data_IF_624444707108
#
_entry.id   IF_624444707108
#
_cell.length_a   1.000
_cell.length_b   1.000
_cell.length_c   1.000
_cell.angle_alpha   90.00
_cell.angle_beta   90.00
_cell.angle_gamma   90.00
#
_symmetry.space_group_name_H-M   'P 1'
#
loop_
_entity.id
_entity.type
_entity.pdbx_description
1 polymer ?
#
# COMPACT_ATOMS: atom_id res chain seq x y z
N UNK A 1 -5.10 -21.82 1.81
CA UNK A 1 -5.23 -21.03 0.60
C UNK A 1 -4.04 -19.54 0.08
N UNK A 2 -2.69 -20.83 -1.01
CA UNK A 2 -1.91 -20.27 -1.63
C UNK A 2 -2.02 -18.75 -2.39
N UNK A 3 -3.32 -18.95 -2.78
CA UNK A 3 -3.75 -17.71 -3.88
C UNK A 3 -3.31 -16.12 -2.86
N UNK A 4 -3.87 -16.56 -2.00
CA UNK A 4 -3.95 -15.00 -1.22
C UNK A 4 -2.62 -14.98 -0.62
N UNK A 5 -1.62 -15.62 -0.16
CA UNK A 5 -0.45 -15.28 0.30
C UNK A 5 0.64 -15.13 -0.79
N UNK A 6 0.36 -15.90 -2.48
CA UNK A 6 0.79 -15.17 -3.58
C UNK A 6 0.72 -13.69 -3.70
N UNK A 7 -0.70 -13.11 -3.58
CA UNK A 7 -0.99 -12.04 -3.86
C UNK A 7 -0.47 -11.14 -3.08
N UNK A 8 -0.70 -11.25 -1.79
CA UNK A 8 0.01 -10.80 -0.68
C UNK A 8 1.48 -10.64 -0.99
N UNK A 9 2.14 -11.13 -1.27
CA UNK A 9 3.63 -10.98 -0.99
C UNK A 9 4.18 -10.30 -2.39
N UNK A 10 3.20 -10.29 -3.26
CA UNK A 10 3.27 -9.67 -4.63
C UNK A 10 3.11 -7.73 -4.66
N UNK A 11 1.94 -7.65 -3.61
CA UNK A 11 1.90 -6.27 -3.20
C UNK A 11 2.76 -5.49 -1.77
N UNK A 12 3.69 -6.92 -1.31
CA UNK A 12 4.67 -6.30 -0.39
C UNK A 12 6.00 -6.45 -1.27
N UNK A 13 6.29 -6.79 -2.13
CA UNK A 13 7.40 -6.60 -3.16
C UNK A 13 6.81 -5.30 -3.63
N UNK A 14 5.96 -4.67 -3.79
CA UNK A 14 5.65 -3.46 -4.92
C UNK A 14 5.93 -2.59 -3.68
N UNK A 15 5.67 -2.61 -2.27
CA UNK A 15 5.68 -1.41 -1.32
C UNK A 15 7.22 -1.63 -1.09
N UNK A 16 8.29 -2.83 -0.98
CA UNK A 16 9.72 -2.75 -0.89
C UNK A 16 10.17 -1.99 -1.97
N UNK A 17 9.94 -1.98 -3.00
CA UNK A 17 10.24 -1.49 -4.39
C UNK A 17 10.08 0.04 -4.35
N UNK A 18 9.09 0.84 -3.84
CA UNK A 18 8.80 1.76 -3.23
C UNK A 18 9.44 2.41 -2.01
N UNK A 19 10.04 1.56 -1.42
CA UNK A 19 10.53 2.48 -0.24
C UNK A 19 11.68 2.75 -0.20
N UNK A 20 12.52 1.75 -1.57
CA UNK A 20 13.93 1.46 -1.80
C UNK A 20 13.93 2.70 -3.03
N UNK A 21 13.00 2.90 -3.72
CA UNK A 21 13.31 4.01 -4.75
C UNK A 21 13.16 5.45 -4.49
N UNK A 22 12.06 5.38 -2.96
CA UNK A 22 11.40 6.68 -2.74
C UNK A 22 10.51 7.05 -3.56
N UNK A 23 10.12 6.18 -4.54
CA UNK A 23 8.86 6.90 -5.62
C UNK A 23 7.48 5.69 -5.55
N UNK A 24 6.55 6.26 -5.05
CA UNK A 24 6.52 8.03 -4.65
C UNK A 24 6.28 7.94 -2.90
N UNK A 25 7.29 9.44 -2.54
CA UNK A 25 7.94 9.81 -1.87
C UNK A 25 6.89 9.73 -0.49
N UNK A 26 5.95 9.41 -0.57
CA UNK A 26 4.55 9.54 -0.03
C UNK A 26 4.57 7.88 0.59
N UNK A 27 5.07 7.06 0.35
CA UNK A 27 5.09 5.88 0.77
C UNK A 27 6.14 5.83 1.75
N UNK A 28 7.50 6.21 1.74
CA UNK A 28 8.18 5.97 2.79
C UNK A 28 7.69 6.98 3.87
N UNK A 29 7.14 8.31 3.65
CA UNK A 29 6.69 9.29 4.43
C UNK A 29 5.29 8.55 5.30
N UNK A 30 4.83 7.12 4.48
CA UNK A 30 3.32 6.90 5.32
C UNK A 30 4.38 5.71 6.52
N UNK A 31 5.57 4.82 5.74
CA UNK A 31 6.03 4.12 6.51
C UNK A 31 6.48 4.94 7.85
N UNK A 32 7.21 6.14 7.84
CA UNK A 32 7.83 6.64 8.92
C UNK A 32 6.79 7.16 9.79
N UNK A 33 5.95 7.19 9.39
CA UNK A 33 4.81 7.89 10.44
C UNK A 33 4.12 6.50 10.83
N UNK A 34 3.53 5.45 10.11
CA UNK A 34 3.34 4.57 11.11
C UNK A 34 4.53 3.62 12.34
N UNK A 35 5.31 3.73 11.85
CA UNK A 35 6.71 3.19 12.53
C UNK A 35 6.18 4.19 14.01
N UNK A 36 6.38 5.35 13.65
CA UNK A 36 6.17 6.61 14.65
C UNK A 36 4.91 6.13 15.87
N UNK A 37 3.82 5.80 15.17
CA UNK A 37 2.57 5.03 15.97
C UNK A 37 2.88 3.94 16.58
N UNK A 38 4.37 3.55 16.84
CA UNK A 38 4.30 2.19 17.32
C UNK A 38 3.76 1.10 16.59
N UNK A 39 3.91 1.14 15.26
CA UNK A 39 3.11 0.05 14.50
C UNK A 39 4.64 -0.30 14.02
N UNK A 40 4.85 -1.93 13.99
CA UNK A 40 5.75 -2.76 13.76
C UNK A 40 6.27 -2.55 12.13
N UNK A 41 7.47 -2.63 11.85
CA UNK A 41 7.56 -2.68 10.35
C UNK A 41 7.00 -3.58 9.48
N UNK A 42 7.01 -5.11 9.86
CA UNK A 42 6.00 -5.63 9.07
C UNK A 42 4.16 -5.44 8.64
N UNK A 43 3.85 -5.00 10.08
CA UNK A 43 2.95 -4.43 10.04
C UNK A 43 2.40 -2.98 9.58
N UNK A 44 3.28 -2.15 9.13
CA UNK A 44 3.42 -0.97 8.88
C UNK A 44 3.76 -1.33 7.17
N UNK A 45 4.09 -2.44 6.76
CA UNK A 45 4.39 -2.38 5.18
C UNK A 45 3.16 -3.43 4.39
N UNK A 46 2.60 -4.37 5.71
CA UNK A 46 1.56 -4.84 5.41
C UNK A 46 0.35 -3.60 5.47
N UNK A 47 0.21 -2.44 5.88
CA UNK A 47 -1.07 -1.55 6.05
C UNK A 47 -0.70 -1.06 4.65
N UNK A 48 0.30 -0.69 3.97
CA UNK A 48 0.76 0.18 2.74
C UNK A 48 0.72 -0.72 1.80
N UNK A 49 0.69 -2.29 2.07
CA UNK A 49 0.46 -3.32 1.04
C UNK A 49 -0.88 -3.21 0.91
N UNK A 50 -2.30 -2.78 1.73
CA UNK A 50 -3.36 -3.16 1.31
C UNK A 50 -3.82 -2.39 0.45
N UNK A 51 -2.92 -0.60 0.52
CA UNK A 51 -3.91 0.69 -0.36
C UNK A 51 -3.22 0.34 -1.66
N UNK A 52 -1.77 -0.56 -2.20
CA UNK A 52 -1.30 -0.97 -3.32
C UNK A 52 -2.74 -1.83 -3.50
N UNK A 53 -2.97 -3.10 -2.62
CA UNK A 53 -4.18 -4.18 -3.73
C UNK A 53 -5.42 -3.19 -3.62
N UNK A 54 -5.87 -2.67 -2.93
CA UNK A 54 -7.09 -2.10 -3.19
C UNK A 54 -7.09 -0.82 -4.79
N UNK A 55 -6.13 -0.29 -4.97
CA UNK A 55 -5.88 0.81 -5.92
C UNK A 55 -5.68 -0.40 -7.63
N UNK A 56 -4.49 -1.32 -7.17
CA UNK A 56 -4.88 -2.34 -8.25
C UNK A 56 -6.21 -2.98 -8.74
N UNK A 57 -6.93 -3.62 -7.52
CA UNK A 57 -8.34 -4.40 -7.88
C UNK A 57 -9.20 -3.10 -8.25
N UNK A 58 -9.37 -1.72 -7.77
CA UNK A 58 -10.11 -0.75 -8.50
C UNK A 58 -9.79 -0.66 -10.14
N UNK A 59 -8.98 -0.59 -10.13
CA UNK A 59 -8.21 -0.37 -11.44
C UNK A 59 -8.73 -1.55 -12.68
N UNK A 60 -8.68 -3.02 -12.22
CA UNK A 60 -9.43 -4.09 -12.49
C UNK A 60 -10.51 -3.90 -12.84
N UNK A 61 -11.48 -3.78 -11.93
CA UNK A 61 -12.84 -3.55 -11.47
C UNK A 61 -13.38 -2.35 -12.63
N UNK A 62 -12.93 -1.47 -12.41
CA UNK A 62 -13.51 -0.21 -13.36
C UNK A 62 -12.83 0.17 -14.71
N UNK A 63 -12.03 -0.84 -14.83
CA UNK A 63 -10.69 -0.91 -16.06
C UNK A 63 -10.73 0.75 -16.29
N UNK A 64 -9.59 1.29 -15.63
CA UNK A 64 -9.44 2.25 -15.46
C UNK A 64 -7.83 2.27 -15.43
N UNK A 65 -6.59 3.70 -15.43
CA UNK A 65 -5.49 3.55 -14.77
C UNK A 65 -5.24 3.59 -13.49
N UNK A 66 -4.07 3.47 -13.63
CA UNK A 66 -3.74 3.88 -11.44
C UNK A 66 -4.06 5.41 -11.70
N UNK A 67 -4.52 5.32 -10.32
CA UNK A 67 -5.06 6.66 -9.57
C UNK A 67 -3.98 6.80 -8.70
N UNK A 68 -2.65 7.64 -9.05
CA UNK A 68 -2.02 7.96 -8.23
C UNK A 68 -2.42 8.53 -6.41
N UNK A 69 -3.81 9.84 -7.17
CA UNK A 69 -4.17 10.57 -5.86
C UNK A 69 -4.67 10.04 -4.98
N UNK A 70 -5.49 8.85 -5.56
CA UNK A 70 -6.50 8.17 -4.76
C UNK A 70 -5.40 7.09 -3.69
N UNK A 71 -4.38 6.38 -4.54
CA UNK A 71 -3.21 5.54 -3.35
C UNK A 71 -2.59 7.02 -2.54
N UNK A 72 -2.74 7.91 -2.96
CA UNK A 72 -1.70 9.03 -1.55
C UNK A 72 -2.78 9.25 -0.56
N UNK A 73 -3.72 9.20 -1.28
CA UNK A 73 -5.21 9.41 -0.05
C UNK A 73 -5.29 8.29 0.72
N UNK A 74 -5.23 7.11 0.36
CA UNK A 74 -5.72 6.02 1.22
C UNK A 74 -4.21 6.09 2.17
N UNK A 75 -3.25 6.35 1.51
CA UNK A 75 -1.76 6.02 2.27
C UNK A 75 -2.06 6.88 3.18
N UNK A 76 -2.84 8.44 3.33
CA UNK A 76 -2.73 9.37 4.06
C UNK A 76 -3.85 8.95 5.56
N UNK A 77 -4.39 7.93 5.08
CA UNK A 77 -5.19 7.73 5.88
C UNK A 77 -5.29 6.41 6.57
N UNK A 78 -4.27 6.15 6.54
CA UNK A 78 -3.62 5.00 7.33
C UNK A 78 -3.16 5.35 8.83
N UNK A 79 -3.48 4.62 9.82
CA UNK A 79 -3.78 2.58 9.64
C UNK A 79 -5.58 2.62 9.21
N UNK A 80 -6.34 3.63 8.79
CA UNK A 80 -7.55 3.66 8.26
C UNK A 80 -7.33 2.32 7.50
N UNK A 81 -8.07 1.25 6.88
CA UNK A 81 -7.91 1.24 5.80
C UNK A 81 -9.25 1.31 4.61
N UNK A 82 -8.52 1.49 3.49
CA UNK A 82 -9.28 1.69 2.35
C UNK A 82 -10.54 1.35 1.88
N UNK A 83 -11.53 2.32 1.65
CA UNK A 83 -13.09 1.93 1.20
C UNK A 83 -12.29 1.24 -0.22
N UNK A 84 -14.01 0.06 -0.23
CA UNK A 84 -13.91 -0.44 -1.88
C UNK A 84 -14.67 0.92 -2.42
#
# INVERSE_FOLDING_TARGET
MKTNEILHDEFLSVVETQLKSNNPPETKQTYERLISLGISDKDAKIYIAQCVASEIFHTIKHKRPYDEQRYIRNLNNLPDFPAE
#
